data_IF_813891874518
#
_entry.id   IF_813891874518
#
_cell.length_a   1.000
_cell.length_b   1.000
_cell.length_c   1.000
_cell.angle_alpha   90.00
_cell.angle_beta   90.00
_cell.angle_gamma   90.00
#
_symmetry.space_group_name_H-M   'P 1'
#
loop_
_entity.id
_entity.type
_entity.pdbx_description
1 polymer ?
#
# COMPACT_ATOMS: atom_id res chain seq x y z
N UNK A 1 -13.40 4.50 -20.03
CA UNK A 1 -13.02 4.04 -18.65
C UNK A 1 -11.48 4.42 -19.00
N UNK A 2 -10.89 4.18 -17.77
CA UNK A 2 -9.43 4.83 -17.48
C UNK A 2 -9.06 3.69 -18.01
N UNK A 3 -7.40 4.17 -18.47
CA UNK A 3 -6.73 3.14 -19.13
C UNK A 3 -5.07 3.21 -19.20
N UNK A 4 -4.20 2.46 -19.07
CA UNK A 4 -2.78 2.90 -18.98
C UNK A 4 -2.20 3.73 -19.73
N UNK A 5 -1.26 4.14 -19.34
CA UNK A 5 -0.78 5.31 -20.46
C UNK A 5 0.54 5.08 -20.89
N UNK A 6 0.66 3.95 -20.86
CA UNK A 6 1.50 3.60 -21.97
C UNK A 6 1.51 2.46 -23.04
N UNK A 7 0.24 1.39 -22.77
CA UNK A 7 -0.01 0.41 -23.75
C UNK A 7 -1.64 0.87 -24.36
N UNK A 8 -1.61 1.56 -23.35
CA UNK A 8 -3.26 2.35 -23.61
C UNK A 8 -4.60 1.80 -23.79
N UNK A 9 -4.30 0.63 -22.76
CA UNK A 9 -5.24 -0.42 -22.99
C UNK A 9 -6.24 0.00 -21.67
N UNK A 10 -7.88 -0.57 -21.39
CA UNK A 10 -8.14 -0.15 -20.13
C UNK A 10 -7.70 -1.34 -18.75
N UNK A 11 -7.82 -1.10 -17.78
CA UNK A 11 -7.74 -1.69 -16.58
C UNK A 11 -8.82 -2.72 -16.26
N UNK A 12 -8.74 -4.21 -15.81
CA UNK A 12 -9.60 -4.71 -16.00
C UNK A 12 -9.92 -4.60 -14.10
N UNK A 13 -11.13 -4.72 -14.07
CA UNK A 13 -11.50 -4.80 -12.09
C UNK A 13 -11.29 -5.87 -11.61
N UNK A 14 -10.90 -7.16 -12.46
CA UNK A 14 -11.09 -8.67 -11.96
C UNK A 14 -9.41 -8.94 -11.58
N UNK A 15 -8.16 -7.88 -12.01
CA UNK A 15 -7.12 -7.85 -12.25
C UNK A 15 -6.37 -8.00 -10.83
N UNK A 16 -5.75 -8.70 -9.89
CA UNK A 16 -4.75 -8.66 -8.77
C UNK A 16 -4.18 -7.81 -8.65
N UNK A 17 -3.08 -7.34 -9.80
CA UNK A 17 -2.06 -6.53 -9.65
C UNK A 17 -3.24 -4.94 -10.09
N UNK A 18 -2.75 -3.96 -9.41
CA UNK A 18 -3.34 -3.14 -9.04
C UNK A 18 -2.18 -1.88 -9.74
N UNK A 19 -2.82 -0.98 -10.68
CA UNK A 19 -1.46 -0.23 -11.65
C UNK A 19 -1.30 1.43 -10.63
N UNK A 20 0.04 1.60 -10.98
CA UNK A 20 1.02 2.59 -10.66
C UNK A 20 0.13 4.19 -10.95
N UNK A 21 -0.09 5.19 -10.22
CA UNK A 21 -0.73 6.52 -9.98
C UNK A 21 0.89 6.91 -10.79
N UNK A 22 1.10 7.75 -11.56
CA UNK A 22 2.49 8.61 -11.97
C UNK A 22 2.07 9.70 -10.77
N UNK A 23 2.89 10.49 -9.97
CA UNK A 23 2.71 11.65 -9.25
C UNK A 23 2.93 12.89 -10.06
N UNK A 24 3.60 13.13 -11.03
CA UNK A 24 3.58 14.06 -11.98
C UNK A 24 2.24 14.57 -13.00
N UNK A 25 1.99 13.13 -14.07
CA UNK A 25 0.69 13.47 -14.99
C UNK A 25 -0.59 12.83 -14.55
N UNK A 26 -0.67 11.77 -12.87
CA UNK A 26 -1.89 11.78 -12.87
C UNK A 26 -2.55 10.85 -14.01
N UNK A 27 -1.84 9.91 -14.30
CA UNK A 27 -2.23 8.71 -14.87
C UNK A 27 -1.65 7.22 -14.28
N UNK A 28 -2.60 6.49 -14.98
CA UNK A 28 -2.18 4.84 -13.80
C UNK A 28 -1.73 4.04 -15.08
N UNK A 29 -0.51 3.17 -14.59
CA UNK A 29 0.26 2.58 -15.18
C UNK A 29 0.35 0.94 -15.00
N UNK A 30 -0.03 0.31 -15.57
CA UNK A 30 0.70 -1.46 -15.31
C UNK A 30 1.51 -1.55 -15.19
N UNK A 31 1.95 -2.77 -13.84
CA UNK A 31 3.16 -3.14 -13.44
C UNK A 31 3.70 -3.62 -14.42
N UNK A 32 2.89 -4.23 -15.29
CA UNK A 32 3.32 -5.23 -16.84
C UNK A 32 3.72 -4.30 -17.86
N UNK A 33 3.48 -3.41 -17.79
CA UNK A 33 4.00 -2.15 -18.49
C UNK A 33 5.51 -1.23 -18.06
N UNK A 34 5.14 -1.67 -17.15
CA UNK A 34 6.56 -0.86 -16.69
C UNK A 34 8.05 -1.62 -17.48
N UNK A 35 8.77 -0.66 -17.65
CA UNK A 35 10.10 -0.88 -18.25
C UNK A 35 11.08 -1.59 -17.92
N UNK A 36 11.41 -1.06 -16.40
CA UNK A 36 11.64 -2.11 -15.37
C UNK A 36 11.59 -3.61 -15.93
N UNK A 37 13.13 -4.56 -15.82
CA UNK A 37 13.11 -5.96 -15.68
C UNK A 37 12.25 -6.48 -13.86
N UNK A 38 11.90 -5.20 -13.16
CA UNK A 38 11.84 -6.28 -12.07
C UNK A 38 10.47 -5.19 -11.41
N UNK A 39 9.30 -6.22 -10.83
CA UNK A 39 7.71 -5.35 -10.73
C UNK A 39 8.27 -4.87 -9.01
N UNK A 40 7.82 -3.80 -8.61
CA UNK A 40 8.00 -3.00 -7.81
C UNK A 40 7.48 -3.80 -6.76
N UNK A 41 6.56 -4.91 -6.45
CA UNK A 41 6.36 -5.35 -5.12
C UNK A 41 5.72 -6.81 -6.54
N UNK A 42 5.91 -8.22 -5.50
CA UNK A 42 5.13 -9.12 -5.38
C UNK A 42 3.50 -9.63 -4.76
N UNK A 43 3.38 -8.21 -3.84
CA UNK A 43 2.34 -8.63 -3.05
C UNK A 43 1.34 -7.80 -4.35
N UNK A 44 0.10 -8.51 -3.94
CA UNK A 44 -1.11 -8.28 -4.69
C UNK A 44 -1.82 -7.14 -4.23
N UNK A 45 -2.66 -6.23 -4.60
CA UNK A 45 -3.50 -5.19 -4.39
C UNK A 45 -2.15 -4.14 -4.07
N UNK A 46 -1.05 -4.37 -3.99
CA UNK A 46 -0.20 -3.17 -3.51
C UNK A 46 0.18 -1.81 -4.53
N UNK A 47 -0.17 -0.76 -4.27
CA UNK A 47 0.00 0.27 -5.15
C UNK A 47 0.96 1.57 -4.12
N UNK A 48 1.07 1.01 -3.30
CA UNK A 48 2.03 1.91 -2.26
C UNK A 48 3.16 2.45 -2.62
N UNK A 49 3.69 3.30 -3.62
CA UNK A 49 4.33 3.84 -3.64
C UNK A 49 4.81 4.95 -4.59
N UNK A 50 5.24 5.77 -4.34
CA UNK A 50 5.80 6.79 -5.33
C UNK A 50 6.26 6.52 -6.45
N UNK A 51 5.46 6.76 -8.32
CA UNK A 51 6.19 6.73 -9.36
C UNK A 51 6.26 7.50 -10.21
N UNK A 52 7.25 7.91 -10.85
CA UNK A 52 7.64 9.01 -12.31
C UNK A 52 7.65 7.88 -13.22
N UNK A 53 6.99 8.13 -14.04
CA UNK A 53 6.76 7.62 -15.57
C UNK A 53 7.78 8.03 -16.35
N UNK A 54 8.39 7.05 -17.61
CA UNK A 54 9.41 7.87 -18.11
C UNK A 54 9.31 9.07 -18.95
N UNK A 55 7.70 9.21 -19.76
CA UNK A 55 7.57 10.67 -20.01
C UNK A 55 7.45 11.92 -19.31
N UNK A 56 7.45 11.79 -18.21
CA UNK A 56 7.68 12.64 -16.87
C UNK A 56 8.59 12.70 -16.33
N UNK A 57 9.39 11.86 -16.66
CA UNK A 57 10.92 11.94 -15.79
C UNK A 57 11.68 12.78 -17.07
N UNK A 58 13.03 13.63 -16.11
CA UNK A 58 13.78 14.56 -17.51
C UNK A 58 14.78 12.93 -18.06
N UNK A 59 15.02 12.08 -17.48
CA UNK A 59 15.94 10.95 -18.39
C UNK A 59 15.43 9.92 -19.17
N UNK A 60 14.18 10.14 -18.90
CA UNK A 60 13.91 9.39 -19.77
C UNK A 60 13.37 7.73 -19.37
N UNK A 61 13.79 7.70 -17.89
CA UNK A 61 13.88 6.42 -16.90
C UNK A 61 12.43 6.76 -15.88
N UNK A 62 12.30 5.53 -15.92
CA UNK A 62 11.17 5.59 -14.81
C UNK A 62 11.29 5.28 -13.60
N UNK A 63 11.09 5.57 -12.57
CA UNK A 63 11.20 6.07 -11.04
C UNK A 63 10.04 5.70 -9.78
N UNK A 64 10.53 4.59 -8.95
CA UNK A 64 9.37 4.22 -7.55
C UNK A 64 10.64 4.23 -6.43
N UNK A 65 9.84 4.54 -5.37
CA UNK A 65 9.72 4.25 -4.36
C UNK A 65 8.81 3.82 -3.37
N UNK A 66 9.04 2.74 -2.24
CA UNK A 66 8.09 2.56 -1.35
C UNK A 66 7.83 3.50 -0.46
N UNK A 67 6.33 3.61 -0.34
CA UNK A 67 5.75 4.50 0.72
C UNK A 67 6.13 4.36 1.93
N UNK A 68 6.56 4.95 2.89
CA UNK A 68 6.45 5.00 4.34
C UNK A 68 5.50 4.14 4.90
N UNK A 69 4.82 2.62 5.38
CA UNK A 69 3.83 2.09 5.83
C UNK A 69 3.49 2.43 7.26
N UNK A 70 2.47 3.04 7.53
CA UNK A 70 1.77 2.42 8.94
C UNK A 70 1.32 1.28 9.37
N UNK A 71 1.11 1.03 10.62
CA UNK A 71 0.84 -0.39 10.91
C UNK A 71 -0.51 -0.97 10.10
N UNK A 72 -1.58 0.01 9.97
CA UNK A 72 -2.90 -0.21 9.10
C UNK A 72 -2.82 -0.61 8.01
N UNK A 73 -1.74 0.15 7.26
CA UNK A 73 -1.39 -0.62 5.76
C UNK A 73 -0.40 -1.56 5.66
N UNK A 74 -0.12 -2.09 6.27
CA UNK A 74 1.01 -3.55 6.66
C UNK A 74 -0.02 -4.57 6.96
N UNK A 75 -0.95 -4.39 7.89
CA UNK A 75 -1.71 -5.23 8.01
C UNK A 75 -2.96 -5.52 7.08
N UNK A 76 -3.72 -4.60 7.05
CA UNK A 76 -4.42 -4.49 5.90
C UNK A 76 -4.00 -5.24 4.18
N UNK A 77 -2.75 -4.94 3.63
CA UNK A 77 -2.30 -5.52 2.49
C UNK A 77 -1.98 -6.72 2.76
N UNK A 78 -1.32 -6.98 4.30
CA UNK A 78 -1.30 -8.86 4.31
C UNK A 78 -2.43 -9.05 4.99
N UNK A 79 -3.37 -8.95 5.48
CA UNK A 79 -4.55 -9.67 5.19
C UNK A 79 -5.63 -9.68 3.90
N UNK A 80 -5.43 -8.94 2.79
CA UNK A 80 -5.73 -8.84 1.65
C UNK A 80 -5.01 -10.08 0.48
N UNK A 81 -3.41 -10.12 1.10
CA UNK A 81 -2.90 -11.11 0.42
C UNK A 81 -2.99 -12.78 0.98
N UNK A 82 -3.48 -12.58 2.28
CA UNK A 82 -3.55 -14.03 2.99
C UNK A 82 -5.39 -14.41 2.95
N UNK A 83 -5.93 -13.82 2.44
CA UNK A 83 -7.60 -13.69 2.10
C UNK A 83 -7.81 -14.87 0.42
N UNK A 84 -6.43 -14.30 -0.55
CA UNK A 84 -6.67 -14.31 -1.39
C UNK A 84 -6.09 -15.78 -1.73
N UNK A 85 -5.25 -16.54 -0.58
CA UNK A 85 -4.48 -17.61 -0.84
C UNK A 85 -5.29 -19.09 -0.10
N UNK A 86 -6.59 -18.31 -0.03
CA UNK A 86 -7.84 -19.59 0.73
C UNK A 86 -7.18 -19.88 1.82
N UNK A 87 -5.91 -19.81 2.74
CA UNK A 87 -5.71 -20.74 3.57
C UNK A 87 -6.24 -20.18 5.16
N UNK A 88 -7.32 -19.62 5.41
CA UNK A 88 -7.85 -18.93 6.56
C UNK A 88 -9.01 -20.01 6.50
N UNK A 89 -9.52 -19.90 7.96
CA UNK A 89 -10.68 -20.40 8.63
C UNK A 89 -11.92 -19.59 8.82
N UNK A 90 -12.81 -20.11 7.45
CA UNK A 90 -13.82 -18.66 6.93
C UNK A 90 -13.44 -17.57 6.39
N UNK A 91 -12.22 -17.50 6.24
CA UNK A 91 -11.25 -16.40 5.57
C UNK A 91 -10.85 -15.46 7.33
N UNK A 92 -11.33 -16.49 8.22
CA UNK A 92 -9.93 -15.39 9.25
C UNK A 92 -8.52 -16.16 9.23
N UNK A 93 -7.92 -14.79 9.84
CA UNK A 93 -6.89 -15.72 10.25
C UNK A 93 -6.12 -15.47 11.87
N UNK A 94 -5.58 -16.13 12.26
CA UNK A 94 -5.07 -16.10 13.64
C UNK A 94 -3.35 -14.54 13.25
N UNK A 95 -4.13 -13.87 14.07
CA UNK A 95 -3.03 -12.80 14.35
C UNK A 95 -1.84 -12.65 14.48
N UNK A 96 -1.33 -14.12 15.98
CA UNK A 96 0.14 -13.89 15.75
C UNK A 96 0.84 -15.48 14.55
N UNK A 97 -0.52 -16.20 13.98
CA UNK A 97 0.58 -17.59 13.37
C UNK A 97 -0.06 -16.96 11.78
N UNK A 98 -0.90 -16.12 11.77
CA UNK A 98 -1.44 -15.77 10.08
C UNK A 98 -0.62 -14.60 10.11
N UNK A 99 -0.98 -13.30 10.70
CA UNK A 99 -1.02 -12.45 10.01
C UNK A 99 0.46 -11.81 10.45
N UNK A 100 1.32 -12.00 11.69
CA UNK A 100 2.56 -12.04 11.89
C UNK A 100 3.55 -12.72 10.99
N UNK A 101 3.01 -13.66 10.84
CA UNK A 101 3.96 -14.62 10.35
C UNK A 101 3.93 -14.08 8.82
N UNK A 102 2.85 -13.82 7.79
CA UNK A 102 2.95 -13.33 6.72
C UNK A 102 3.75 -11.67 6.91
N UNK A 103 3.80 -10.91 7.45
CA UNK A 103 4.46 -9.80 7.88
C UNK A 103 6.36 -10.04 7.95
N UNK A 104 6.18 -11.14 8.84
CA UNK A 104 7.58 -11.40 8.99
C UNK A 104 8.42 -11.71 8.06
N UNK A 105 7.73 -12.80 6.89
CA UNK A 105 7.84 -13.16 5.19
C UNK A 105 8.30 -12.03 4.66
N UNK A 106 7.79 -11.31 4.05
CA UNK A 106 7.42 -9.80 3.49
C UNK A 106 8.23 -8.42 4.14
N UNK A 107 8.83 -8.40 5.29
CA UNK A 107 9.00 -7.25 5.96
C UNK A 107 9.97 -6.46 5.46
N UNK A 108 10.88 -6.91 4.49
CA UNK A 108 12.01 -5.86 3.61
C UNK A 108 11.14 -5.73 2.48
N UNK A 109 10.34 -6.15 1.85
CA UNK A 109 9.33 -5.84 0.58
C UNK A 109 8.17 -4.32 1.37
N UNK A 110 7.65 -5.15 2.68
CA UNK A 110 6.44 -3.60 2.95
C UNK A 110 7.05 -2.26 3.81
N UNK A 111 8.31 -3.05 3.97
CA UNK A 111 8.70 -2.28 5.09
C UNK A 111 10.80 -2.16 5.22
N UNK A 112 11.14 -1.57 3.83
CA UNK A 112 12.53 -1.64 3.71
C UNK A 112 13.70 -0.71 4.49
N UNK A 113 13.05 -0.01 5.22
CA UNK A 113 13.71 0.83 6.31
C UNK A 113 13.74 0.94 7.41
N UNK A 114 12.59 -0.46 7.88
CA UNK A 114 12.18 -0.05 9.30
C UNK A 114 12.41 -1.33 9.96
N UNK A 115 13.57 -1.21 11.22
CA UNK A 115 13.77 -2.20 12.45
C UNK A 115 12.88 -2.94 12.72
N UNK A 116 12.82 -4.21 13.72
CA UNK A 116 12.12 -4.91 14.03
C UNK A 116 11.96 -4.45 15.43
N UNK A 117 11.28 -3.97 16.23
CA UNK A 117 11.34 -3.69 17.81
C UNK A 117 10.94 -4.90 18.25
N UNK A 118 11.00 -5.07 19.28
CA UNK A 118 10.40 -6.64 20.38
C UNK A 118 8.69 -6.23 20.74
N UNK A 119 8.58 -5.04 20.46
CA UNK A 119 6.55 -5.45 20.54
C UNK A 119 6.01 -4.68 19.34
N UNK A 120 6.60 -5.17 17.52
CA UNK A 120 6.40 -5.01 17.21
C UNK A 120 4.77 -5.98 16.54
N UNK A 121 4.38 -6.70 17.43
CA UNK A 121 3.85 -7.97 17.21
C UNK A 121 2.30 -7.46 18.27
N UNK A 122 3.07 -7.14 19.54
CA UNK A 122 1.75 -6.26 20.42
C UNK A 122 1.47 -5.12 19.58
N UNK A 123 2.34 -4.46 18.61
CA UNK A 123 1.46 -3.27 18.15
C UNK A 123 0.36 -3.73 16.64
N UNK A 124 0.46 -4.98 16.34
CA UNK A 124 -0.09 -5.80 15.34
C UNK A 124 -1.51 -5.62 15.87
N UNK A 125 -1.31 -6.74 17.38
CA UNK A 125 -2.74 -6.88 17.63
C UNK A 125 -3.31 -5.75 18.11
N UNK A 126 -2.61 -4.51 18.61
CA UNK A 126 -3.39 -3.45 19.14
C UNK A 126 -4.10 -2.50 18.02
N UNK A 127 -3.12 -2.54 16.47
CA UNK A 127 -3.42 -2.15 15.68
C UNK A 127 -5.05 -2.42 15.00
N UNK A 128 -5.15 -3.70 14.78
CA UNK A 128 -6.19 -5.01 14.56
C UNK A 128 -7.61 -4.63 15.55
N UNK A 129 -7.32 -4.27 16.65
CA UNK A 129 -8.34 -4.02 17.70
C UNK A 129 -8.73 -2.21 17.47
N UNK A 130 -7.89 -1.44 17.51
CA UNK A 130 -8.45 0.29 17.55
C UNK A 130 -9.06 0.31 16.50
N UNK A 131 -8.60 -0.52 15.31
CA UNK A 131 -9.44 -0.52 13.63
C UNK A 131 -10.66 -0.90 13.47
N UNK A 132 -10.79 -1.90 14.38
CA UNK A 132 -12.49 -2.74 14.50
C UNK A 132 -13.68 -1.93 14.86
N UNK A 133 -14.95 -2.12 14.25
CA UNK A 133 -15.11 -3.00 12.77
C UNK A 133 -14.52 -2.23 11.73
N UNK A 134 -14.00 -0.99 11.62
CA UNK A 134 -14.18 0.09 10.48
C UNK A 134 -13.44 -0.83 9.02
N UNK A 135 -12.05 -1.30 9.45
CA UNK A 135 -11.33 -1.83 8.50
C UNK A 135 -10.84 -3.20 8.97
N UNK A 136 -11.39 -3.50 9.84
CA UNK A 136 -11.28 -5.24 10.32
C UNK A 136 -12.30 -5.90 11.19
N UNK A 137 -12.46 -6.89 10.95
CA UNK A 137 -13.49 -7.57 11.50
C UNK A 137 -12.76 -8.64 12.44
N UNK A 138 -13.76 -8.50 14.06
CA UNK A 138 -12.99 -9.80 14.83
C UNK A 138 -13.57 -11.16 14.51
N UNK A 139 -13.00 -11.93 14.48
CA UNK A 139 -13.39 -13.64 14.77
C UNK A 139 -14.53 -13.78 16.03
N UNK A 140 -13.95 -13.08 17.14
CA UNK A 140 -14.06 -13.42 18.62
C UNK A 140 -15.77 -14.51 18.30
N UNK A 141 -17.01 -13.32 18.55
CA UNK A 141 -17.90 -13.88 18.07
C UNK A 141 -18.12 -15.42 17.60
N UNK A 142 -17.57 -15.42 16.37
CA UNK A 142 -17.80 -16.60 15.29
C UNK A 142 -17.12 -18.03 16.02
N UNK A 143 -15.71 -17.52 16.56
CA UNK A 143 -15.16 -18.93 17.30
C UNK A 143 -15.62 -19.42 18.53
N UNK A 144 -15.65 -18.39 19.57
CA UNK A 144 -15.54 -18.21 20.80
C UNK A 144 -14.38 -17.98 21.61
N UNK A 145 -13.27 -17.69 20.81
CA UNK A 145 -12.20 -17.33 20.87
C UNK A 145 -11.45 -16.19 20.66
N UNK A 146 -10.49 -15.43 21.41
CA UNK A 146 -9.76 -14.21 20.79
C UNK A 146 -8.56 -14.10 19.66
N UNK A 147 -8.44 -13.41 19.03
CA UNK A 147 -7.11 -13.41 18.10
C UNK A 147 -7.25 -13.97 16.73
N UNK A 148 -8.66 -13.93 16.19
CA UNK A 148 -8.73 -13.92 15.17
C UNK A 148 -9.69 -13.10 14.22
N UNK A 149 -8.93 -12.69 13.13
CA UNK A 149 -9.14 -11.76 12.02
C UNK A 149 -9.34 -11.89 10.76
N UNK A 150 -10.15 -10.44 10.09
CA UNK A 150 -10.72 -10.86 8.60
C UNK A 150 -10.76 -9.31 8.25
N UNK A 151 -10.38 -8.87 7.00
CA UNK A 151 -10.76 -7.82 6.02
C UNK A 151 -12.56 -7.55 6.92
N UNK A 152 -12.92 -6.34 6.54
CA UNK A 152 -14.40 -5.88 6.85
C UNK A 152 -14.77 -6.21 5.46
N UNK A 153 -14.18 -5.57 4.51
CA UNK A 153 -14.16 -5.80 3.12
C UNK A 153 -13.24 -6.13 2.19
N UNK A 154 -13.50 -7.20 1.29
CA UNK A 154 -12.57 -7.58 0.50
C UNK A 154 -11.97 -7.21 -0.55
N UNK A 155 -11.15 -5.70 -0.17
CA UNK A 155 -10.64 -4.87 -1.18
C UNK A 155 -9.48 -4.34 -0.99
N UNK A 156 -8.36 -4.18 -2.09
CA UNK A 156 -6.93 -3.92 -1.60
C UNK A 156 -6.87 -2.55 -1.01
N UNK A 157 -5.93 -2.34 -0.18
CA UNK A 157 -5.69 -0.30 0.61
C UNK A 157 -5.44 0.34 -0.66
N UNK A 158 -6.17 1.39 -0.66
CA UNK A 158 -6.28 2.42 -1.52
C UNK A 158 -5.63 3.28 -1.35
N UNK A 159 -4.04 3.57 -2.45
CA UNK A 159 -3.86 5.07 -2.55
C UNK A 159 -4.15 5.99 -2.05
N UNK A 160 -5.85 6.00 -2.13
CA UNK A 160 -6.28 7.54 -2.07
C UNK A 160 -6.58 7.73 -0.66
N UNK A 161 -6.78 6.23 0.35
CA UNK A 161 -6.85 6.22 1.45
C UNK A 161 -5.33 7.09 2.58
N UNK A 162 -4.57 6.62 1.95
CA UNK A 162 -2.85 6.76 2.65
C UNK A 162 -2.69 8.12 2.07
N UNK A 163 -3.20 8.84 1.17
CA UNK A 163 -3.15 10.50 0.65
C UNK A 163 -3.39 11.34 2.02
N UNK A 164 -4.63 10.71 1.93
CA UNK A 164 -5.67 11.81 3.32
C UNK A 164 -4.56 11.60 4.65
N UNK A 165 -4.48 10.43 4.73
CA UNK A 165 -3.58 10.66 6.02
C UNK A 165 -2.19 11.20 5.90
N UNK A 166 -1.33 11.31 4.85
CA UNK A 166 -0.56 12.14 4.81
C UNK A 166 -1.09 13.44 4.31
N UNK A 167 -2.02 14.17 3.91
CA UNK A 167 -2.23 15.34 3.87
C UNK A 167 -2.66 15.96 4.87
N UNK A 168 -2.10 15.62 5.91
CA UNK A 168 -1.89 16.55 7.24
C UNK A 168 -0.74 16.46 7.55
N UNK A 169 0.34 15.64 6.96
CA UNK A 169 1.61 15.20 7.39
C UNK A 169 2.80 16.24 6.02
N UNK A 170 2.07 15.92 4.69
CA UNK A 170 2.90 16.34 3.51
C UNK A 170 2.36 17.71 3.33
N UNK A 171 1.65 18.55 3.42
CA UNK A 171 1.64 19.87 3.80
C UNK A 171 2.55 20.70 3.99
N UNK A 172 4.03 19.44 4.64
CA UNK A 172 4.83 20.89 5.10
C UNK A 172 5.93 20.46 4.06
N UNK A 173 6.21 18.76 3.55
CA UNK A 173 6.93 18.60 2.22
C UNK A 173 6.43 19.57 0.92
N UNK A 174 5.16 18.87 0.43
CA UNK A 174 5.00 20.05 -1.14
C UNK A 174 4.68 21.65 -0.55
N UNK A 175 4.43 21.92 0.35
CA UNK A 175 4.64 23.32 0.49
C UNK A 175 5.97 24.10 0.28
N UNK A 176 7.19 23.26 1.04
CA UNK A 176 8.12 23.76 1.16
C UNK A 176 9.11 23.73 -0.35
N UNK A 177 8.63 22.42 -1.06
CA UNK A 177 9.26 22.64 -2.58
C UNK A 177 8.18 23.73 -3.55
N UNK A 178 7.12 23.93 -3.46
CA UNK A 178 6.52 24.99 -3.86
C UNK A 178 6.76 26.29 -3.47
N UNK A 179 7.21 26.80 -2.01
CA UNK A 179 7.87 28.04 -1.90
C UNK A 179 8.97 28.12 -2.42
N UNK A 180 9.87 27.22 -2.45
CA UNK A 180 11.30 27.37 -2.52
C UNK A 180 11.46 27.61 -4.37
N UNK A 181 10.78 27.48 -4.93
CA UNK A 181 10.77 27.92 -6.62
C UNK A 181 9.70 28.66 -7.25
N UNK A 182 8.86 29.02 -5.99
CA UNK A 182 8.24 30.52 -6.42
C UNK A 182 9.29 32.16 -5.98
N UNK A 183 10.27 31.33 -5.02
CA UNK A 183 11.47 32.59 -4.53
C UNK A 183 12.55 32.44 -5.50
N UNK A 184 12.43 31.78 -6.24
CA UNK A 184 13.80 31.87 -7.20
C UNK A 184 12.67 32.82 -8.31
N UNK A 185 11.95 32.68 -8.96
CA UNK A 185 10.95 33.48 -10.03
C UNK A 185 11.30 35.22 -9.16
N UNK A 186 11.03 35.70 -8.06
CA UNK A 186 10.81 36.99 -7.66
C UNK A 186 12.15 37.67 -7.82
N UNK A 187 13.77 36.74 -7.73
CA UNK A 187 14.69 37.72 -7.76
C UNK A 187 15.47 37.56 -8.62
N UNK A 188 14.78 37.23 -10.41
CA UNK A 188 15.04 37.06 -10.79
C UNK A 188 14.84 38.72 -12.37
#
# INVERSE_FOLDING_TARGET
>A
MASCGYCTQPFEDSSPWLPLLCRLCERYFHLDCLSSKRKPTALRGDQLFQFCCSFCSETRTESWSRLSLNWVHVIHLSLYNLMLSEGGREGFFRWNTGICKFIESHWFEMMPSRHKTSSWQCTVAGTLSVNCPSLFRSGTSVFGENGWWSLQEMRPPKLSDIIKTLSGTVHIELVYYRLHDVLLEICA
#
